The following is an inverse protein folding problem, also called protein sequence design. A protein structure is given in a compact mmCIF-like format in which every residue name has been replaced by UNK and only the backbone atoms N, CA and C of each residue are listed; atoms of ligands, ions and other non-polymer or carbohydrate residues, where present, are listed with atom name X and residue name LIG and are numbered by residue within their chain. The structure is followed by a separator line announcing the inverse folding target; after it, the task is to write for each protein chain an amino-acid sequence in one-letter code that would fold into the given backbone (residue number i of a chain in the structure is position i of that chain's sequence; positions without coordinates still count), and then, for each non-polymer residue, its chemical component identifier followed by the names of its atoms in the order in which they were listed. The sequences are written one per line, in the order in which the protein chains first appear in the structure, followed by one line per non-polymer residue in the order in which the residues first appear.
data_IF_053761334414
#
_entry.id   IF_053761334414
#
_cell.length_a   1.000
_cell.length_b   1.000
_cell.length_c   1.000
_cell.angle_alpha   90.00
_cell.angle_beta   90.00
_cell.angle_gamma   90.00
#
_symmetry.space_group_name_H-M   'P 1'
#
loop_
_entity.id
_entity.type
_entity.pdbx_description
1 polymer ?
#
# COMPACT_ATOMS: atom_id res chain seq x y z
N UNK A 1 4.68 -10.92 11.39
CA UNK A 1 3.13 -11.23 11.82
C UNK A 1 2.50 -10.11 12.25
N UNK A 2 1.95 -9.51 11.60
CA UNK A 2 0.69 -8.89 12.41
C UNK A 2 -0.07 -9.71 12.54
N UNK A 3 -0.93 -9.48 13.49
CA UNK A 3 -1.84 -10.59 14.29
C UNK A 3 -3.75 -9.76 14.49
N UNK A 4 -4.83 -10.65 14.21
CA UNK A 4 -5.97 -10.30 14.59
C UNK A 4 -5.93 -9.87 16.69
N UNK A 5 -6.78 -9.38 17.04
CA UNK A 5 -6.69 -8.77 18.70
C UNK A 5 -6.87 -10.24 19.55
N UNK A 6 -7.74 -10.94 19.25
CA UNK A 6 -8.08 -12.35 19.52
C UNK A 6 -7.18 -13.59 19.47
N UNK A 7 -5.63 -12.68 19.05
CA UNK A 7 -4.84 -14.01 19.17
C UNK A 7 -3.04 -13.31 19.42
N UNK A 8 -3.61 -12.07 20.22
CA UNK A 8 -2.19 -11.66 20.83
C UNK A 8 -1.97 -10.33 20.00
N UNK A 9 -2.76 -10.24 18.73
CA UNK A 9 -2.10 -8.99 18.17
C UNK A 9 -3.00 -7.70 18.71
N UNK A 10 -3.07 -6.48 18.20
CA UNK A 10 -3.15 -4.92 17.81
C UNK A 10 -2.11 -4.17 18.84
N UNK A 11 -0.97 -4.29 18.85
CA UNK A 11 0.26 -3.37 19.23
C UNK A 11 0.26 -2.44 18.19
N UNK A 12 -0.32 -2.22 16.49
CA UNK A 12 -0.31 -1.13 15.78
C UNK A 12 0.40 -1.37 14.82
N UNK A 13 0.57 -0.50 13.82
CA UNK A 13 1.09 -0.56 12.88
C UNK A 13 2.64 -0.87 13.43
N UNK A 14 3.18 -0.87 12.15
CA UNK A 14 5.02 -1.28 12.00
C UNK A 14 5.47 0.00 11.22
N UNK A 15 6.03 1.00 11.72
CA UNK A 15 6.29 2.34 10.82
C UNK A 15 8.58 2.25 11.11
N UNK A 16 8.46 2.78 10.22
CA UNK A 16 10.23 2.71 9.90
C UNK A 16 10.69 4.40 11.03
N UNK A 17 11.71 4.17 11.38
CA UNK A 17 12.31 5.41 12.25
C UNK A 17 12.52 6.38 11.54
N UNK A 18 13.12 6.63 10.13
CA UNK A 18 13.59 7.29 9.24
C UNK A 18 12.20 7.24 7.97
N UNK A 19 12.56 8.61 7.63
CA UNK A 19 11.39 8.97 6.08
C UNK A 19 12.54 8.79 4.72
N UNK A 20 11.41 8.60 3.60
CA UNK A 20 12.19 8.49 2.24
C UNK A 20 11.49 8.97 1.50
N UNK A 21 12.19 9.78 0.16
CA UNK A 21 11.26 10.56 -0.81
C UNK A 21 11.92 10.12 -2.01
N UNK A 22 13.01 8.84 -2.58
CA UNK A 22 12.91 8.44 -4.00
C UNK A 22 13.44 7.14 -3.27
N UNK A 23 12.60 5.94 -3.46
CA UNK A 23 13.48 4.29 -3.28
C UNK A 23 12.75 3.15 -3.69
N UNK A 24 13.55 2.54 -4.05
CA UNK A 24 13.06 0.89 -4.10
C UNK A 24 12.68 0.27 -2.93
N UNK A 25 11.62 0.41 -2.01
CA UNK A 25 11.16 -0.69 -1.07
C UNK A 25 10.56 -2.21 -1.57
N UNK A 26 11.25 -3.41 -1.39
CA UNK A 26 10.69 -4.72 -1.59
C UNK A 26 10.55 -5.11 -0.33
N UNK A 27 9.01 -6.59 -0.32
CA UNK A 27 8.64 -7.10 0.73
C UNK A 27 8.29 -8.12 0.47
N UNK A 28 8.77 -9.30 1.13
CA UNK A 28 7.62 -10.39 0.71
C UNK A 28 6.11 -10.16 1.71
N UNK A 29 4.80 -10.88 1.34
CA UNK A 29 3.64 -10.64 2.34
C UNK A 29 3.23 -11.98 2.00
N UNK A 30 2.56 -12.48 3.28
CA UNK A 30 1.66 -13.71 3.11
C UNK A 30 0.67 -13.70 3.90
N UNK A 31 -0.61 -13.52 3.08
CA UNK A 31 -1.76 -13.44 3.45
C UNK A 31 -2.86 -14.71 4.07
N UNK A 32 -3.66 -14.66 5.14
CA UNK A 32 -4.48 -16.05 5.51
C UNK A 32 -5.67 -15.57 4.95
N UNK A 33 -6.69 -16.26 4.71
CA UNK A 33 -7.86 -16.44 4.06
C UNK A 33 -8.48 -14.84 4.44
N UNK A 34 -9.62 -14.58 3.34
CA UNK A 34 -10.51 -13.04 3.84
C UNK A 34 -9.09 -11.63 4.54
N UNK A 35 -7.84 -12.12 4.67
CA UNK A 35 -7.33 -11.16 5.40
C UNK A 35 -7.06 -8.89 4.45
N UNK A 36 -6.81 -8.46 5.35
CA UNK A 36 -6.66 -7.15 4.85
C UNK A 36 -5.43 -6.41 5.51
N UNK A 37 -4.76 -5.80 5.08
CA UNK A 37 -2.85 -5.19 5.53
C UNK A 37 -2.93 -4.00 4.28
N UNK A 38 -2.01 -3.56 4.39
CA UNK A 38 -1.70 -2.68 3.52
C UNK A 38 0.45 -2.10 3.86
N UNK A 39 0.86 -1.53 2.76
CA UNK A 39 1.88 -1.04 3.04
C UNK A 39 2.13 0.56 2.12
N UNK A 40 1.85 1.16 3.59
CA UNK A 40 2.14 2.58 3.14
C UNK A 40 3.06 3.26 3.31
N UNK A 41 3.25 4.51 2.35
CA UNK A 41 4.57 4.79 2.05
C UNK A 41 3.98 6.42 1.84
N UNK A 42 5.13 7.34 2.47
CA UNK A 42 4.80 8.71 2.52
C UNK A 42 3.99 9.51 3.18
N UNK A 43 4.05 8.30 4.55
CA UNK A 43 3.18 8.25 5.91
C UNK A 43 3.74 9.65 7.22
N UNK A 44 2.98 10.21 7.30
CA UNK A 44 3.09 11.15 8.11
C UNK A 44 2.33 11.73 9.15
N UNK A 45 2.33 10.80 10.59
CA UNK A 45 1.23 10.91 11.68
C UNK A 45 0.56 12.23 11.79
N UNK A 46 1.00 13.05 11.38
CA UNK A 46 0.79 14.05 11.57
C UNK A 46 -0.16 14.83 10.09
N UNK A 47 -0.26 14.58 9.35
CA UNK A 47 -0.65 14.91 8.28
C UNK A 47 -1.61 14.37 7.77
N UNK A 48 -2.67 14.66 7.07
CA UNK A 48 -4.07 13.85 6.52
C UNK A 48 -5.30 12.87 7.38
N UNK A 49 -4.77 12.85 8.85
CA UNK A 49 -5.53 11.97 9.64
C UNK A 49 -4.64 10.55 9.65
N UNK A 50 -3.23 10.77 9.00
CA UNK A 50 -2.59 9.68 8.99
C UNK A 50 -3.06 8.82 7.79
N UNK A 51 -4.01 9.35 7.12
CA UNK A 51 -4.17 8.96 5.64
C UNK A 51 -2.51 9.33 4.23
N UNK A 52 -2.45 8.28 3.61
CA UNK A 52 -1.72 8.74 2.36
C UNK A 52 -1.84 7.58 1.21
N UNK A 53 -0.71 7.49 0.44
CA UNK A 53 -0.67 6.57 -0.53
C UNK A 53 -0.35 4.87 0.16
N UNK A 54 -1.04 4.17 -0.13
CA UNK A 54 -1.50 2.53 0.03
C UNK A 54 -1.17 1.71 -0.85
N UNK A 55 -0.02 0.70 -1.30
CA UNK A 55 -0.23 -0.64 -1.43
C UNK A 55 -1.05 -1.50 -1.02
N UNK A 56 -1.98 -1.87 -2.00
CA UNK A 56 -2.91 -3.07 -1.14
C UNK A 56 -2.56 -3.86 -0.99
N UNK A 57 -2.25 -5.18 0.31
CA UNK A 57 -2.24 -6.32 0.57
C UNK A 57 -3.70 -6.81 1.15
N UNK A 58 -4.05 -7.48 0.38
CA UNK A 58 -5.76 -8.09 0.57
C UNK A 58 -5.91 -9.14 -0.25
N UNK A 59 -6.63 -10.29 0.36
CA UNK A 59 -7.03 -11.13 -0.06
C UNK A 59 -8.41 -11.00 -1.00
N UNK A 60 -8.56 -11.38 -2.36
CA UNK A 60 -9.73 -11.30 -3.29
C UNK A 60 -11.19 -11.18 -2.14
N UNK A 61 -10.99 -12.25 -1.14
CA UNK A 61 -12.68 -12.77 -0.19
C UNK A 61 -12.58 -11.77 0.72
N UNK A 62 -11.73 -10.72 0.99
CA UNK A 62 -12.33 -10.11 2.13
C UNK A 62 -12.90 -8.83 1.25
N UNK A 63 -14.47 -8.31 2.13
CA UNK A 63 -15.12 -7.69 1.75
C UNK A 63 -15.35 -6.28 1.02
N UNK A 64 -13.94 -5.54 1.44
CA UNK A 64 -13.40 -4.51 0.74
C UNK A 64 -12.75 -4.31 -0.52
N UNK A 65 -12.56 -5.82 -1.18
CA UNK A 65 -11.95 -5.84 -2.38
C UNK A 65 -13.21 -5.59 -3.14
N UNK A 66 -14.53 -5.48 -3.16
CA UNK A 66 -15.25 -5.67 -3.80
C UNK A 66 -16.51 -4.18 -3.53
N UNK A 67 -15.59 -3.03 -3.04
CA UNK A 67 -15.80 -1.68 -2.51
C UNK A 67 -14.81 -1.06 -3.45
N UNK A 68 -15.03 0.06 -3.76
CA UNK A 68 -14.83 1.43 -4.46
C UNK A 68 -14.83 1.16 -5.94
N UNK A 69 -14.37 1.82 -6.97
CA UNK A 69 -14.37 1.31 -7.71
C UNK A 69 -13.17 1.52 -8.85
N UNK A 70 -13.76 0.22 -9.63
CA UNK A 70 -12.94 -0.23 -10.69
C UNK A 70 -11.72 -1.53 -10.16
N UNK A 71 -12.04 -1.79 -9.19
CA UNK A 71 -11.21 -2.67 -8.76
C UNK A 71 -10.00 -2.13 -7.89
N UNK A 72 -10.18 -0.93 -7.82
CA UNK A 72 -9.22 0.09 -6.75
C UNK A 72 -8.44 -0.30 -5.38
N UNK A 73 -9.65 -1.08 -5.21
CA UNK A 73 -9.10 -1.89 -3.80
C UNK A 73 -8.76 -2.62 -3.68
N UNK A 74 -8.06 -3.46 -4.70
CA UNK A 74 -7.71 -5.19 -5.11
C UNK A 74 -6.11 -4.70 -4.74
N UNK A 75 -5.71 -5.93 -4.53
CA UNK A 75 -4.01 -6.30 -4.12
C UNK A 75 -3.28 -5.65 -5.29
N UNK A 76 -2.07 -4.94 -4.24
CA UNK A 76 -1.49 -4.08 -5.48
C UNK A 76 -2.10 -2.94 -5.88
N UNK A 77 -2.99 -2.53 -5.91
CA UNK A 77 -3.48 -1.12 -6.10
C UNK A 77 -3.32 -0.11 -5.53
N UNK A 78 -3.17 1.42 -5.46
CA UNK A 78 -3.22 2.68 -5.10
C UNK A 78 -4.54 2.50 -4.49
N UNK A 79 -4.59 1.81 -3.35
CA UNK A 79 -5.82 1.81 -2.59
C UNK A 79 -6.41 3.08 -2.18
N UNK A 80 -7.91 2.50 -2.88
CA UNK A 80 -9.16 3.54 -3.58
C UNK A 80 -8.67 4.78 -4.04
N UNK A 81 -7.79 4.93 -4.97
CA UNK A 81 -7.40 5.61 -5.90
C UNK A 81 -7.22 4.93 -7.31
N UNK A 82 -6.31 4.23 -7.30
CA UNK A 82 -6.38 3.50 -9.10
C UNK A 82 -5.96 2.37 -8.80
N UNK A 83 -6.86 1.48 -9.58
CA UNK A 83 -6.68 -0.03 -9.58
C UNK A 83 -5.28 -0.30 -10.61
N UNK A 84 -4.89 -1.69 -9.23
CA UNK A 84 -3.58 -2.40 -10.56
C UNK A 84 -4.06 -3.25 -11.54
N UNK A 85 -3.82 -3.27 -12.97
CA UNK A 85 -3.78 -3.79 -14.17
C UNK A 85 -3.26 -5.03 -13.70
N UNK A 86 -4.25 -6.38 -14.29
CA UNK A 86 -3.53 -7.66 -14.63
C UNK A 86 -2.74 -8.07 -13.33
N UNK A 87 -2.85 -7.84 -11.80
CA UNK A 87 -2.43 -8.30 -10.69
C UNK A 87 -2.61 -9.81 -10.78
N UNK A 88 -1.78 -10.80 -10.71
CA UNK A 88 -1.70 -12.30 -10.38
C UNK A 88 -1.61 -12.51 -9.36
N UNK A 89 -1.93 -12.34 -7.43
CA UNK A 89 -1.55 -12.32 -6.58
C UNK A 89 -1.40 -14.57 -6.52
N UNK A 90 -0.37 -14.77 -5.79
CA UNK A 90 -0.36 -16.17 -5.60
C UNK A 90 -1.20 -16.75 -4.84
N UNK A 91 -2.01 -17.66 -4.62
CA UNK A 91 -2.85 -18.38 -3.50
C UNK A 91 -2.60 -18.06 -2.01
N UNK A 92 -4.14 -18.10 -1.30
CA UNK A 92 -3.50 -17.72 -0.14
C UNK A 92 -2.68 -18.84 0.75
N UNK A 93 -2.28 -18.15 1.89
CA UNK A 93 -0.98 -18.70 2.29
C UNK A 93 0.53 -19.52 1.78
N UNK A 94 0.40 -18.35 0.26
CA UNK A 94 2.09 -18.67 -0.08
C UNK A 94 2.46 -17.28 0.36
N UNK A 95 3.59 -17.25 -0.39
CA UNK A 95 4.32 -16.12 -0.27
C UNK A 95 4.34 -14.76 -1.52
N UNK A 96 3.90 -13.63 -1.75
CA UNK A 96 4.04 -12.50 -2.97
C UNK A 96 5.03 -11.76 -2.40
N UNK A 97 5.43 -11.43 -3.53
CA UNK A 97 6.32 -10.03 -3.51
C UNK A 97 5.90 -8.94 -4.25
N UNK A 98 5.67 -7.91 -2.97
CA UNK A 98 5.45 -6.56 -3.52
C UNK A 98 6.46 -5.94 -3.74
N UNK A 99 6.96 -4.92 -4.52
CA UNK A 99 7.62 -3.91 -4.80
C UNK A 99 7.00 -2.49 -5.40
N UNK A 100 7.21 -1.38 -4.38
CA UNK A 100 7.21 -0.20 -4.75
C UNK A 100 8.61 0.45 -5.57
N UNK A 101 8.38 1.72 -6.52
CA UNK A 101 9.57 2.24 -7.35
C UNK A 101 8.98 3.49 -6.63
N UNK A 102 9.28 4.32 -6.29
CA UNK A 102 9.21 6.01 -6.09
C UNK A 102 10.55 6.52 -6.00
N UNK A 103 10.49 7.36 -7.38
CA UNK A 103 11.67 8.09 -7.77
C UNK A 103 11.23 9.53 -8.56
N UNK A 104 11.67 10.61 -7.43
CA UNK A 104 10.46 11.46 -7.77
C UNK A 104 9.01 11.91 -7.17
N UNK A 105 8.53 12.31 -8.69
CA UNK A 105 7.13 12.21 -8.53
C UNK A 105 6.45 10.42 -9.29
N UNK A 106 7.12 9.75 -9.90
CA UNK A 106 7.14 8.70 -10.44
C UNK A 106 7.02 7.55 -9.84
N UNK A 107 5.94 6.47 -9.32
CA UNK A 107 5.75 5.95 -9.17
C UNK A 107 5.38 4.66 -9.65
N UNK A 108 5.82 3.53 -9.16
CA UNK A 108 5.28 2.00 -9.65
C UNK A 108 5.17 1.05 -8.59
N UNK A 109 3.88 0.18 -8.61
CA UNK A 109 3.46 -0.74 -7.99
C UNK A 109 3.53 -2.09 -8.71
N UNK A 110 4.30 -3.11 -8.15
CA UNK A 110 5.13 -4.18 -8.87
C UNK A 110 4.73 -5.64 -7.80
N UNK A 111 3.92 -6.72 -8.38
CA UNK A 111 3.48 -8.04 -7.71
C UNK A 111 4.00 -9.10 -8.27
N UNK A 112 5.00 -9.73 -7.72
CA UNK A 112 6.00 -10.74 -8.74
C UNK A 112 6.64 -10.75 -9.73
N UNK A 113 7.50 -10.04 -9.35
CA UNK A 113 8.00 -9.15 -10.68
C UNK A 113 7.47 -8.69 -11.88
N UNK A 114 6.05 -8.57 -11.98
CA UNK A 114 5.41 -7.41 -12.56
C UNK A 114 5.09 -6.44 -12.87
N UNK A 115 5.24 -5.25 -13.16
CA UNK A 115 4.85 -4.16 -12.91
C UNK A 115 3.12 -4.24 -13.18
N UNK A 116 2.55 -3.63 -12.17
CA UNK A 116 0.71 -3.34 -12.37
C UNK A 116 0.06 -2.23 -12.49
N UNK A 117 0.84 -1.25 -11.65
CA UNK A 117 0.32 0.18 -11.62
C UNK A 117 1.70 0.88 -11.97
N UNK A 118 1.08 1.90 -12.66
CA UNK A 118 2.43 3.30 -12.71
C UNK A 118 1.73 4.81 -12.80
N UNK A 119 2.25 5.72 -11.75
CA UNK A 119 1.38 6.93 -12.12
C UNK A 119 2.58 8.27 -11.84
N UNK A 120 2.03 9.29 -11.63
CA UNK A 120 2.65 10.83 -11.50
C UNK A 120 2.27 11.10 -10.15
N UNK A 121 2.19 11.56 -9.01
CA UNK A 121 1.85 11.79 -7.75
C UNK A 121 2.18 13.40 -8.46
N UNK A 122 0.61 13.97 -8.07
CA UNK A 122 0.36 15.34 -8.16
C UNK A 122 -0.30 16.17 -9.92
N UNK A 123 0.05 14.73 -10.73
CA UNK A 123 -0.17 14.82 -12.22
C UNK A 123 -1.89 15.19 -12.26
N UNK A 124 -2.53 15.75 -13.14
CA UNK A 124 -4.17 16.07 -13.47
C UNK A 124 -4.40 14.59 -13.29
N UNK A 125 -4.05 13.63 -13.97
CA UNK A 125 -4.75 12.55 -13.33
C UNK A 125 -4.42 11.95 -12.12
N UNK A 126 -3.72 11.72 -11.63
CA UNK A 126 -3.95 11.38 -10.31
C UNK A 126 -4.39 12.14 -9.05
N UNK A 127 -4.44 13.69 -9.21
CA UNK A 127 -5.14 14.30 -8.84
C UNK A 127 -6.38 14.40 -9.19
N UNK A 128 -7.14 13.90 -10.15
CA UNK A 128 -8.57 13.51 -10.73
C UNK A 128 -9.27 12.27 -10.10
N UNK A 129 -8.14 11.03 -9.96
CA UNK A 129 -8.41 9.82 -8.99
C UNK A 129 -8.67 9.87 -7.60
N UNK A 130 -7.83 10.97 -7.01
CA UNK A 130 -7.90 11.47 -5.46
C UNK A 130 -9.23 12.02 -5.29
N UNK A 131 -9.24 13.08 -6.24
CA UNK A 131 -10.93 13.32 -5.99
C UNK A 131 -11.91 13.02 -6.08
N UNK A 132 -12.09 11.37 -6.65
CA UNK A 132 -13.18 10.55 -6.58
C UNK A 132 -13.12 9.37 -5.55
N UNK A 133 -11.98 9.70 -4.66
CA UNK A 133 -11.57 8.78 -3.81
C UNK A 133 -12.45 9.63 -2.68
N UNK A 134 -12.35 8.56 -1.32
CA UNK A 134 -12.37 9.06 0.08
C UNK A 134 -11.45 9.89 0.87
N UNK A 135 -10.54 10.25 -0.46
CA UNK A 135 -9.25 11.11 0.09
C UNK A 135 -9.70 12.69 -0.06
N UNK A 136 -10.76 12.49 -0.98
CA UNK A 136 -10.91 13.99 -1.54
C UNK A 136 -10.89 15.25 -0.61
N UNK A 137 -11.39 14.91 0.23
CA UNK A 137 -11.09 16.14 1.52
C UNK A 137 -9.70 16.38 1.75
N UNK A 138 -8.51 16.07 1.67
CA UNK A 138 -7.20 16.51 2.32
C UNK A 138 -6.61 16.83 0.48
N UNK A 139 -5.98 18.37 0.92
CA UNK A 139 -5.64 18.82 -0.06
C UNK A 139 -4.28 18.57 -0.37
N UNK A 140 -3.95 18.53 -1.45
CA UNK A 140 -2.30 17.96 -1.93
C UNK A 140 -2.28 16.37 -1.44
N UNK A 141 -3.31 15.72 -1.20
CA UNK A 141 -3.16 14.10 -0.64
C UNK A 141 -2.19 13.24 -1.29
N UNK A 142 -0.73 12.57 -1.05
CA UNK A 142 0.09 11.84 -1.30
C UNK A 142 1.02 12.56 -2.15
N UNK A 143 1.27 14.04 -1.69
CA UNK A 143 1.98 14.69 -2.66
C UNK A 143 3.33 15.53 -1.99
N UNK A 144 3.18 14.76 -0.44
CA UNK A 144 4.66 14.88 0.09
C UNK A 144 5.64 14.83 0.08
N UNK A 145 7.11 15.31 -0.39
CA UNK A 145 8.24 14.86 -0.86
C UNK A 145 8.95 13.44 -0.10
N UNK A 146 8.75 13.31 1.29
CA UNK A 146 8.99 12.38 1.86
C UNK A 146 8.33 11.86 2.71
N UNK A 147 8.35 10.84 3.47
CA UNK A 147 7.44 9.92 4.35
C UNK A 147 8.19 8.55 5.45
N UNK A 148 7.41 8.22 6.01
CA UNK A 148 7.62 6.88 6.67
C UNK A 148 7.30 5.94 5.99
N UNK A 149 7.62 4.65 6.21
CA UNK A 149 6.99 3.16 5.61
C UNK A 149 6.50 2.90 6.93
N UNK A 150 4.85 2.42 6.25
CA UNK A 150 4.63 2.09 7.76
C UNK A 150 3.63 0.33 6.99
N UNK A 151 3.64 -0.59 7.40
CA UNK A 151 3.30 -1.96 7.54
C UNK A 151 1.95 -1.83 8.42
N UNK A 152 0.57 -1.67 7.84
CA UNK A 152 -0.83 -1.80 8.62
C UNK A 152 -1.34 -3.26 9.41
N UNK A 153 -0.94 -2.33 10.34
CA UNK A 153 -2.22 -3.25 11.57
C UNK A 153 -3.59 -3.25 11.38
N UNK A 154 -4.21 -4.00 10.60
CA UNK A 154 -5.86 -4.10 10.04
C UNK A 154 -6.31 -5.09 11.13
N UNK A 155 -5.61 -5.76 11.72
CA UNK A 155 -6.44 -6.62 12.72
C UNK A 155 -6.46 -8.45 12.39
N UNK A 156 -5.98 -8.57 10.93
CA UNK A 156 -5.94 -9.52 9.95
C UNK A 156 -4.50 -10.15 10.38
N UNK A 157 -4.71 -11.29 10.40
CA UNK A 157 -3.40 -12.36 10.54
C UNK A 157 -2.65 -12.04 8.77
N UNK A 158 -1.42 -11.15 9.10
CA UNK A 158 -0.68 -11.14 7.25
C UNK A 158 0.91 -10.93 8.28
N UNK A 159 1.37 -11.78 7.42
CA UNK A 159 2.80 -12.06 7.37
C UNK A 159 3.85 -11.42 6.03
N UNK A 160 4.85 -10.48 6.98
CA UNK A 160 5.76 -9.86 6.06
C UNK A 160 7.35 -10.68 6.28
N UNK A 161 7.77 -10.40 5.99
CA UNK A 161 9.45 -10.53 5.63
C UNK A 161 10.40 -9.99 4.64
N UNK A 162 11.50 -10.17 4.55
CA UNK A 162 12.74 -10.07 3.61
C UNK A 162 12.27 -8.51 3.29
N UNK A 163 12.00 -7.67 4.10
CA UNK A 163 11.96 -6.08 3.77
C UNK A 163 13.26 -5.53 3.82
N UNK A 164 13.34 -4.89 2.51
CA UNK A 164 14.80 -4.08 1.52
C UNK A 164 14.27 -3.10 1.40
N UNK A 165 14.60 -1.89 1.91
CA UNK A 165 15.00 -0.19 0.71
C UNK A 165 16.39 -0.28 0.97
N UNK A 166 16.25 0.64 -0.77
CA UNK A 166 16.98 1.23 -1.18
C UNK A 166 17.00 2.47 -1.67
N UNK A 167 17.82 3.44 -1.05
CA UNK A 167 17.19 4.18 -1.00
C UNK A 167 18.23 5.12 -2.55
N UNK A 168 17.47 5.78 -3.20
CA UNK A 168 17.64 6.37 -4.66
C UNK A 168 18.33 8.10 -4.58
N UNK A 169 18.86 8.15 -5.14
CA UNK A 169 19.72 9.31 -4.97
C UNK A 169 19.18 10.66 -5.99
#
# INVERSE_FOLDING_TARGET
TVLPKNAGGGAGDIITRETYSSFILKVDFRLTDAANSGIKYFFDPKRNGGTTLEYQVLDAKHPDATKGRDGNRTVASLYDVMPAAGAKPKPVGEWNTAMIVSNGRQVEHWLNGEKVLAFERGSDTFRKAVALSKFNKHPNWGEQEAGHILLQDHQDRVSYRNIKIKVLK
#
